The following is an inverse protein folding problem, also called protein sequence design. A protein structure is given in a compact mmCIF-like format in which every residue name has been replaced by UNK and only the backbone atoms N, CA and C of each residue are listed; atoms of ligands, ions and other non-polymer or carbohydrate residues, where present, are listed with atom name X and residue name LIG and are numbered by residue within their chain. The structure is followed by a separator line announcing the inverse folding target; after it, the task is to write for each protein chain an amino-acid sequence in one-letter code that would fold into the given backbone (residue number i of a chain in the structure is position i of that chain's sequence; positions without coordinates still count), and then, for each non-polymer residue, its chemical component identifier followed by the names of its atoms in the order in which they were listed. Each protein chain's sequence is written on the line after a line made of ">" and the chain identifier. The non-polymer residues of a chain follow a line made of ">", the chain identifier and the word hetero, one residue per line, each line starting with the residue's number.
data_IF_318933851623
#
_entry.id   IF_318933851623
#
_cell.length_a   1.000
_cell.length_b   1.000
_cell.length_c   1.000
_cell.angle_alpha   90.00
_cell.angle_beta   90.00
_cell.angle_gamma   90.00
#
_symmetry.space_group_name_H-M   'P 1'
#
loop_
_entity.id
_entity.type
_entity.pdbx_description
1 polymer ?
#
# COMPACT_ATOMS: atom_id res chain seq x y z
N UNK A 1 -55.60 23.49 8.96
CA UNK A 1 -54.04 23.85 9.53
C UNK A 1 -53.64 22.58 9.39
N UNK A 2 -53.32 22.06 8.24
CA UNK A 2 -52.60 20.27 8.70
C UNK A 2 -50.96 20.34 8.00
N UNK A 3 -50.52 19.79 9.00
CA UNK A 3 -48.70 19.67 8.63
C UNK A 3 -48.56 18.74 7.68
N UNK A 4 -47.95 19.66 6.71
CA UNK A 4 -46.85 19.29 5.74
C UNK A 4 -45.82 19.43 6.15
N UNK A 5 -45.19 18.30 6.64
CA UNK A 5 -43.61 18.82 6.95
C UNK A 5 -42.94 17.25 6.35
N UNK A 6 -42.04 17.60 5.38
CA UNK A 6 -40.59 17.13 4.99
C UNK A 6 -40.30 15.33 5.25
N UNK A 7 -41.00 14.57 4.84
CA UNK A 7 -40.31 13.17 4.81
C UNK A 7 -39.48 12.99 3.31
N UNK A 8 -38.92 14.24 2.58
CA UNK A 8 -38.31 13.40 1.57
C UNK A 8 -36.52 13.42 1.58
N UNK A 9 -36.01 14.66 2.83
CA UNK A 9 -34.52 14.04 3.16
C UNK A 9 -33.91 13.57 4.02
N UNK A 10 -34.28 12.88 4.46
CA UNK A 10 -34.22 11.18 5.66
C UNK A 10 -33.29 10.36 4.71
N UNK A 11 -33.43 10.05 3.60
CA UNK A 11 -33.24 8.93 3.31
C UNK A 11 -31.70 8.82 1.99
N UNK A 12 -30.74 10.11 1.90
CA UNK A 12 -29.22 10.26 1.36
C UNK A 12 -28.37 10.16 2.66
N UNK A 13 -28.15 10.01 3.36
CA UNK A 13 -27.63 10.08 4.48
C UNK A 13 -26.83 8.87 5.23
N UNK A 14 -27.14 7.52 4.77
CA UNK A 14 -26.94 6.49 5.03
C UNK A 14 -26.43 5.70 4.29
N UNK A 15 -25.61 6.48 3.77
CA UNK A 15 -24.74 5.93 2.62
C UNK A 15 -23.15 6.32 2.68
N UNK A 16 -23.05 6.71 3.83
CA UNK A 16 -21.75 6.46 4.10
C UNK A 16 -20.61 4.78 4.21
N UNK A 17 -21.05 4.93 2.58
CA UNK A 17 -20.10 3.68 3.05
C UNK A 17 -18.54 4.19 3.35
N UNK A 18 -17.92 3.16 3.86
CA UNK A 18 -16.48 3.27 4.21
C UNK A 18 -15.72 3.34 2.72
N UNK A 19 -15.40 4.58 2.70
CA UNK A 19 -14.44 4.47 1.35
C UNK A 19 -13.30 3.35 1.71
N UNK A 20 -13.05 2.60 1.49
CA UNK A 20 -11.67 1.46 1.54
C UNK A 20 -11.28 1.86 0.67
N UNK A 21 -10.21 2.54 0.99
CA UNK A 21 -8.78 2.54 -0.06
C UNK A 21 -8.47 1.37 -0.96
N UNK A 22 -8.66 1.64 -2.19
CA UNK A 22 -8.39 0.60 -2.83
C UNK A 22 -7.12 0.68 -3.81
N UNK A 23 -6.34 -0.11 -3.28
CA UNK A 23 -5.19 -0.73 -4.26
C UNK A 23 -5.54 -0.89 -5.49
N UNK A 24 -4.68 0.24 -7.01
CA UNK A 24 -5.52 0.27 -7.99
C UNK A 24 -4.51 -0.12 -8.65
N UNK A 25 -4.43 -0.99 -9.43
CA UNK A 25 -3.33 -1.16 -10.39
C UNK A 25 -3.33 -0.39 -11.82
N UNK A 26 -2.34 0.84 -11.92
CA UNK A 26 -2.11 1.49 -12.43
C UNK A 26 -1.19 1.40 -13.69
N UNK A 27 -0.49 0.78 -13.70
CA UNK A 27 0.11 -0.35 -14.99
C UNK A 27 1.44 -0.91 -14.42
N UNK A 28 2.13 -1.03 -15.33
CA UNK A 28 3.35 -2.10 -14.98
C UNK A 28 4.74 -1.69 -15.03
N UNK A 29 6.25 -2.35 -14.52
CA UNK A 29 7.30 -1.80 -14.93
C UNK A 29 7.80 -3.51 -15.37
N UNK A 30 9.02 -2.84 -16.38
CA UNK A 30 9.32 -4.14 -16.75
C UNK A 30 10.79 -3.79 -16.01
N UNK A 31 11.23 -5.00 -15.38
CA UNK A 31 12.57 -5.48 -14.72
C UNK A 31 13.03 -6.30 -15.24
N UNK A 32 14.40 -7.01 -15.42
CA UNK A 32 15.16 -7.66 -15.64
C UNK A 32 14.26 -8.80 -16.72
N UNK A 33 13.41 -8.07 -18.16
CA UNK A 33 12.91 -9.01 -18.51
C UNK A 33 11.30 -9.16 -18.55
N UNK A 34 10.83 -9.70 -17.30
CA UNK A 34 9.96 -9.57 -16.71
C UNK A 34 9.30 -8.22 -16.68
N UNK A 35 7.71 -8.31 -16.67
CA UNK A 35 6.55 -7.10 -16.26
C UNK A 35 6.02 -7.20 -14.58
N UNK A 36 6.05 -6.63 -14.31
CA UNK A 36 5.64 -6.39 -12.43
C UNK A 36 4.52 -5.39 -12.23
N UNK A 37 3.33 -5.51 -11.95
CA UNK A 37 2.81 -4.31 -11.66
C UNK A 37 2.93 -3.26 -11.23
N UNK A 38 2.73 -2.40 -11.39
CA UNK A 38 2.43 -1.00 -10.73
C UNK A 38 1.33 -1.13 -9.63
N UNK A 39 1.18 -0.68 -8.78
CA UNK A 39 0.03 -0.84 -7.66
C UNK A 39 -0.07 0.40 -6.92
N UNK A 40 -1.29 1.44 -7.31
CA UNK A 40 -1.55 2.46 -6.74
C UNK A 40 -1.96 2.44 -5.07
N UNK A 41 -1.56 3.13 -4.12
CA UNK A 41 -1.93 3.37 -2.65
C UNK A 41 -2.10 4.55 -2.14
N UNK A 42 -3.72 5.02 -2.40
CA UNK A 42 -4.14 6.31 -2.41
C UNK A 42 -3.58 6.95 -0.99
N UNK A 43 -3.97 6.19 0.39
CA UNK A 43 -3.81 6.95 1.17
C UNK A 43 -2.78 6.07 2.63
N UNK A 44 -1.69 5.63 1.95
CA UNK A 44 -1.23 4.81 3.10
C UNK A 44 -0.42 6.10 3.68
N UNK A 45 -0.88 5.85 5.02
CA UNK A 45 -0.95 6.56 6.22
C UNK A 45 -0.92 8.18 5.91
N UNK A 46 -2.25 8.70 4.77
CA UNK A 46 -2.34 9.66 4.58
C UNK A 46 -1.08 10.46 3.26
N UNK A 47 -0.34 9.12 2.60
CA UNK A 47 0.49 9.53 1.25
C UNK A 47 -0.25 8.86 0.48
N UNK A 48 0.41 8.98 -0.44
CA UNK A 48 -0.21 8.24 -2.22
C UNK A 48 1.19 7.35 -2.35
N UNK A 49 0.91 6.43 -2.78
CA UNK A 49 2.78 5.56 -2.87
C UNK A 49 2.41 4.41 -4.12
N UNK A 50 2.93 4.46 -4.62
CA UNK A 50 3.09 3.14 -5.83
C UNK A 50 4.11 2.24 -5.44
N UNK A 51 3.75 1.36 -4.97
CA UNK A 51 4.29 -0.27 -5.01
C UNK A 51 5.09 -0.60 -5.92
N UNK A 52 6.07 -1.35 -6.18
CA UNK A 52 6.12 -2.48 -6.95
C UNK A 52 6.29 -3.33 -6.62
N UNK A 53 5.46 -4.72 -7.57
CA UNK A 53 4.73 -5.53 -7.25
C UNK A 53 5.97 -6.93 -7.58
N UNK A 54 6.80 -6.84 -6.64
CA UNK A 54 8.37 -7.70 -6.94
C UNK A 54 8.94 -7.63 -5.55
N UNK A 55 8.94 -8.85 -5.23
CA UNK A 55 10.09 -9.68 -3.82
C UNK A 55 11.24 -9.83 -4.29
N UNK A 56 12.19 -8.90 -4.08
CA UNK A 56 13.83 -8.99 -4.27
C UNK A 56 14.34 -9.66 -3.23
N UNK A 57 15.43 -10.65 -3.63
CA UNK A 57 15.98 -11.47 -3.20
C UNK A 57 16.33 -11.35 -1.60
N UNK A 58 17.10 -12.23 -0.56
CA UNK A 58 17.49 -12.04 0.53
C UNK A 58 18.45 -10.97 1.01
N UNK A 59 18.53 -10.16 1.23
CA UNK A 59 20.10 -9.36 1.40
C UNK A 59 19.96 -8.50 2.54
N UNK A 60 21.20 -7.62 3.08
CA UNK A 60 21.32 -7.41 4.07
C UNK A 60 20.88 -5.81 3.76
N UNK A 61 20.12 -5.41 5.11
CA UNK A 61 20.18 -3.74 4.27
C UNK A 61 20.56 -2.72 3.73
N UNK A 62 22.02 -2.78 3.77
CA UNK A 62 22.40 -1.62 2.56
C UNK A 62 22.37 -2.19 1.35
N UNK A 63 22.35 -3.56 1.41
CA UNK A 63 22.03 -3.84 0.06
C UNK A 63 20.68 -3.93 -0.78
N UNK A 64 19.80 -3.78 0.04
CA UNK A 64 18.60 -3.73 -0.49
C UNK A 64 18.16 -2.30 -0.42
N UNK A 65 18.49 -0.94 0.13
CA UNK A 65 18.32 0.28 -0.25
C UNK A 65 19.00 0.99 -0.93
N UNK A 66 20.28 0.12 -1.82
CA UNK A 66 20.83 -0.15 -3.07
C UNK A 66 20.07 -0.36 -3.80
N UNK A 67 19.57 -1.51 -3.90
CA UNK A 67 18.67 -2.36 -5.23
C UNK A 67 17.42 -1.31 -4.76
N UNK A 68 17.09 -1.12 -3.99
CA UNK A 68 16.05 0.10 -4.17
C UNK A 68 15.95 1.40 -4.90
N UNK A 69 16.94 2.02 -4.30
CA UNK A 69 17.29 2.99 -5.29
C UNK A 69 17.43 3.12 -6.29
N UNK A 70 18.21 1.66 -7.16
CA UNK A 70 18.78 1.39 -8.37
C UNK A 70 17.33 1.33 -9.56
N UNK A 71 16.64 1.30 -9.14
CA UNK A 71 15.27 0.89 -9.49
C UNK A 71 14.73 2.10 -10.63
N UNK A 72 15.45 3.10 -9.77
CA UNK A 72 15.26 4.68 -10.82
C UNK A 72 15.73 4.80 -12.37
N UNK A 73 16.74 4.21 -12.35
CA UNK A 73 17.40 4.15 -13.52
C UNK A 73 17.13 2.32 -14.79
N UNK A 74 16.74 2.11 -13.63
CA UNK A 74 16.53 -0.08 -14.05
C UNK A 74 15.22 -0.69 -14.60
N UNK A 75 13.64 0.14 -14.02
CA UNK A 75 13.05 -0.19 -14.54
C UNK A 75 12.56 0.94 -15.82
N UNK A 76 11.50 0.43 -16.74
CA UNK A 76 10.85 0.64 -17.63
C UNK A 76 9.84 0.79 -17.35
N UNK A 77 8.78 2.20 -17.17
CA UNK A 77 7.90 2.15 -16.45
C UNK A 77 6.68 2.28 -17.78
N UNK A 78 5.53 1.60 -17.61
CA UNK A 78 4.90 1.62 -18.60
C UNK A 78 2.91 1.53 -17.91
N UNK A 79 2.28 2.73 -17.81
CA UNK A 79 1.60 3.09 -17.59
C UNK A 79 0.14 2.93 -18.16
N UNK A 80 -0.59 2.92 -17.40
CA UNK A 80 -1.97 2.55 -18.48
C UNK A 80 -2.58 3.92 -18.45
N UNK A 81 -3.68 3.91 -19.94
CA UNK A 81 -3.29 5.28 -20.71
C UNK A 81 -4.15 6.30 -20.03
N UNK A 82 -5.09 6.03 -19.14
CA UNK A 82 -6.25 6.16 -17.91
C UNK A 82 -5.36 7.05 -16.80
N UNK A 83 -4.21 6.71 -16.73
CA UNK A 83 -3.23 7.02 -15.55
C UNK A 83 -1.83 8.03 -16.04
N UNK A 84 -1.98 9.45 -15.07
CA UNK A 84 -0.58 10.14 -15.15
C UNK A 84 0.07 9.84 -13.76
N UNK A 85 1.20 9.88 -13.81
CA UNK A 85 1.77 9.95 -11.93
C UNK A 85 2.97 10.92 -12.22
N UNK A 86 2.73 12.00 -11.10
CA UNK A 86 4.07 12.97 -10.96
C UNK A 86 4.39 12.09 -10.06
N UNK A 87 5.76 11.89 -9.88
CA UNK A 87 6.72 11.30 -9.66
C UNK A 87 7.46 11.92 -8.19
N UNK A 88 7.34 11.73 -7.17
CA UNK A 88 8.24 12.77 -6.01
C UNK A 88 9.05 11.21 -5.53
N UNK A 89 10.47 12.08 -5.41
CA UNK A 89 11.60 11.23 -4.74
C UNK A 89 11.89 10.37 -5.64
N UNK A 90 12.85 9.36 -5.36
CA UNK A 90 13.20 8.06 -5.41
C UNK A 90 12.64 6.64 -5.49
N UNK A 91 12.76 5.53 -6.02
CA UNK A 91 12.44 4.36 -5.17
C UNK A 91 12.94 3.86 -4.54
N UNK A 92 12.44 3.72 -3.04
CA UNK A 92 12.68 3.32 -1.51
C UNK A 92 12.50 1.83 -1.06
N UNK A 93 12.84 1.51 -0.14
CA UNK A 93 11.88 0.27 0.79
C UNK A 93 10.93 1.08 1.70
N UNK A 94 9.88 0.52 1.91
CA UNK A 94 8.76 1.35 3.07
C UNK A 94 9.22 1.41 4.12
N UNK A 95 9.28 2.84 4.28
CA UNK A 95 9.23 3.67 5.92
C UNK A 95 8.42 3.16 6.83
N UNK A 96 8.99 2.88 8.43
CA UNK A 96 8.35 2.03 9.37
C UNK A 96 8.24 3.94 10.65
N UNK A 97 7.76 4.27 11.34
CA UNK A 97 7.71 5.09 12.41
C UNK A 97 8.99 4.39 13.63
N UNK A 98 10.00 5.85 13.53
CA UNK A 98 10.98 5.24 14.17
C UNK A 98 10.79 5.66 15.86
N UNK A 99 11.44 4.98 16.66
CA UNK A 99 11.16 5.74 18.31
C UNK A 99 11.94 4.63 18.75
N UNK A 100 11.57 4.38 20.88
CA UNK A 100 12.07 3.82 21.37
C UNK A 100 11.88 2.18 20.91
N UNK A 101 12.39 1.38 20.79
CA UNK A 101 12.17 -0.09 20.62
C UNK A 101 11.03 -0.74 21.87
N UNK A 102 9.85 -0.55 21.73
CA UNK A 102 9.03 -0.78 22.78
C UNK A 102 7.99 -1.80 21.85
N UNK A 103 8.04 -3.28 22.66
CA UNK A 103 7.10 -4.25 22.15
C UNK A 103 5.97 -4.10 22.52
N UNK A 104 4.60 -4.40 21.90
CA UNK A 104 3.27 -4.23 21.75
C UNK A 104 2.18 -4.87 20.56
N UNK A 105 1.18 -5.43 21.72
CA UNK A 105 0.24 -5.91 20.76
C UNK A 105 -1.71 -4.89 20.16
N UNK A 106 -1.25 -3.53 20.77
CA UNK A 106 -2.30 -2.80 20.67
C UNK A 106 -2.62 -2.28 19.43
N UNK A 107 -3.82 -2.25 19.45
CA UNK A 107 -3.86 -0.87 18.43
C UNK A 107 -4.06 0.47 18.83
N UNK A 108 -3.93 1.17 18.03
CA UNK A 108 -4.04 2.61 18.28
C UNK A 108 -4.99 3.13 18.97
N UNK A 109 -4.95 4.39 19.37
CA UNK A 109 -5.43 5.00 20.76
C UNK A 109 -6.86 5.45 20.08
N UNK A 110 -7.46 6.39 20.68
CA UNK A 110 -8.52 7.19 20.37
C UNK A 110 -8.21 8.21 19.14
N UNK A 111 -6.77 8.80 19.38
CA UNK A 111 -6.54 10.04 18.51
C UNK A 111 -5.00 8.99 17.16
N UNK A 112 -4.94 7.66 16.79
CA UNK A 112 -4.36 7.13 15.81
C UNK A 112 -3.73 7.10 16.59
N UNK A 113 -2.88 6.97 17.52
CA UNK A 113 -1.51 6.91 18.06
C UNK A 113 -1.14 5.73 18.70
N UNK A 114 -0.11 5.19 18.62
CA UNK A 114 0.81 3.93 19.30
C UNK A 114 1.31 3.65 20.12
N UNK A 115 1.43 3.09 21.20
CA UNK A 115 2.30 3.30 22.52
C UNK A 115 3.03 2.21 22.28
N UNK A 116 4.29 2.12 21.41
CA UNK A 116 4.74 1.08 20.65
C UNK A 116 5.35 0.99 18.93
N UNK A 117 6.81 0.56 19.26
CA UNK A 117 7.27 0.79 17.75
C UNK A 117 7.42 -0.96 17.06
N UNK A 118 7.34 -1.42 18.00
CA UNK A 118 7.65 -2.78 17.68
C UNK A 118 6.67 -4.10 18.06
N UNK A 119 6.35 -5.00 16.91
CA UNK A 119 4.99 -6.46 17.53
C UNK A 119 3.73 -6.08 16.58
N UNK A 120 2.72 -6.49 17.21
CA UNK A 120 1.30 -6.62 16.21
C UNK A 120 0.64 -5.46 15.96
N UNK A 121 -0.50 -5.53 15.31
CA UNK A 121 -1.19 -4.27 15.10
C UNK A 121 -1.24 -2.92 14.82
N UNK A 122 0.52 -2.78 14.50
CA UNK A 122 0.65 -1.12 14.18
C UNK A 122 0.64 -1.25 12.99
N UNK A 123 -0.23 -0.48 12.27
CA UNK A 123 -0.84 0.34 11.24
C UNK A 123 -0.07 1.72 9.78
N UNK A 124 0.78 2.05 11.15
CA UNK A 124 1.57 3.17 10.68
C UNK A 124 2.78 2.89 10.24
N UNK A 125 2.84 2.43 9.81
CA UNK A 125 4.05 1.68 8.84
C UNK A 125 3.49 1.30 7.77
N UNK A 126 3.97 1.81 6.85
CA UNK A 126 3.70 1.73 5.44
C UNK A 126 3.38 0.16 4.63
N UNK A 127 4.25 -0.99 5.20
CA UNK A 127 4.22 -2.09 5.50
C UNK A 127 2.93 -3.00 6.54
N UNK A 128 2.83 -2.12 7.58
CA UNK A 128 1.73 -2.25 8.24
C UNK A 128 0.38 -1.84 7.65
N UNK A 129 0.21 -0.54 7.18
CA UNK A 129 -0.79 -0.17 6.61
C UNK A 129 -1.68 -0.98 5.52
N UNK A 130 -0.64 -1.43 4.94
CA UNK A 130 -0.69 -2.37 3.38
C UNK A 130 -1.34 -3.62 4.11
N UNK A 131 -0.77 -4.33 4.81
CA UNK A 131 -1.00 -5.45 5.50
C UNK A 131 -2.17 -5.57 6.03
N UNK A 132 -2.84 -4.25 7.27
CA UNK A 132 -3.79 -4.76 7.91
C UNK A 132 -5.36 -4.05 7.35
N UNK A 133 -4.71 -2.66 6.49
CA UNK A 133 -5.54 -1.70 6.01
C UNK A 133 -6.45 -1.85 4.49
N UNK A 134 -5.32 -1.82 3.86
CA UNK A 134 -4.98 -2.16 2.40
C UNK A 134 -5.87 -3.47 2.48
N UNK A 135 -5.04 -4.44 2.34
CA UNK A 135 -5.36 -5.71 2.34
C UNK A 135 -5.99 -6.77 3.43
N UNK A 136 -6.70 -5.81 4.49
CA UNK A 136 -7.50 -6.43 5.49
C UNK A 136 -7.03 -7.73 5.95
N UNK A 137 -5.41 -8.33 6.02
CA UNK A 137 -5.07 -9.17 6.97
C UNK A 137 -5.13 -9.28 8.32
N UNK A 138 -5.28 -10.43 8.69
CA UNK A 138 -5.12 -10.68 10.17
C UNK A 138 -3.75 -11.21 10.80
N UNK A 139 -3.16 -9.98 12.16
CA UNK A 139 -1.97 -10.75 12.05
C UNK A 139 -2.29 -11.63 13.59
N UNK A 140 -1.22 -12.33 13.63
CA UNK A 140 -1.14 -13.58 15.10
C UNK A 140 -1.84 -13.73 16.24
N UNK A 141 -1.58 -12.04 16.69
CA UNK A 141 -2.35 -12.19 17.88
C UNK A 141 -3.32 -10.53 17.93
N UNK A 142 -4.29 -10.37 18.32
CA UNK A 142 -5.24 -9.40 18.54
C UNK A 142 -5.00 -8.41 19.53
N UNK A 143 -5.74 -6.85 19.48
CA UNK A 143 -5.50 -5.97 19.93
C UNK A 143 -4.99 -6.12 22.18
N UNK A 144 -5.31 -7.04 22.19
CA UNK A 144 -5.62 -7.35 23.97
C UNK A 144 -4.49 -8.70 24.42
N UNK A 145 -3.62 -9.01 22.60
CA UNK A 145 -2.65 -9.82 23.14
C UNK A 145 -2.99 -11.23 23.24
N UNK A 146 -4.44 -11.55 22.44
CA UNK A 146 -4.52 -13.20 22.21
C UNK A 146 -4.17 -13.57 20.82
N UNK A 147 -4.02 -15.29 21.04
CA UNK A 147 -3.17 -15.55 19.78
C UNK A 147 -4.64 -15.68 18.62
N UNK A 148 -4.58 -15.65 17.95
CA UNK A 148 -5.86 -15.85 16.68
C UNK A 148 -5.85 -16.37 15.73
N UNK A 149 -6.61 -17.03 15.03
CA UNK A 149 -6.30 -17.22 13.60
C UNK A 149 -7.87 -17.47 13.08
N UNK A 150 -7.89 -16.95 11.39
CA UNK A 150 -6.61 -17.16 10.46
C UNK A 150 -5.63 -15.81 10.69
N UNK A 151 -4.60 -16.28 10.52
CA UNK A 151 -3.70 -14.95 10.34
C UNK A 151 -2.44 -15.05 9.26
N UNK A 152 -1.93 -14.45 8.92
CA UNK A 152 -0.84 -13.62 8.24
C UNK A 152 -1.24 -13.05 6.73
N UNK A 153 -0.12 -13.55 5.92
CA UNK A 153 -0.64 -12.70 4.44
C UNK A 153 -1.73 -13.84 3.70
N UNK A 154 -2.88 -13.61 4.19
CA UNK A 154 -4.28 -14.28 3.45
C UNK A 154 -4.80 -13.57 2.14
N UNK A 155 -4.88 -12.42 2.24
CA UNK A 155 -5.76 -11.75 1.15
C UNK A 155 -4.14 -11.02 0.63
N UNK A 156 -3.64 -10.99 -0.82
CA UNK A 156 -2.61 -10.05 -1.50
C UNK A 156 -3.21 -9.20 -2.48
N UNK A 157 -4.64 -8.95 -2.55
CA UNK A 157 -5.45 -8.42 -3.33
C UNK A 157 -4.43 -8.24 -4.49
N UNK A 158 -4.18 -7.00 -5.52
CA UNK A 158 -3.40 -6.38 -6.67
C UNK A 158 -2.28 -7.51 -6.82
N UNK A 159 -1.74 -7.84 -5.43
CA UNK A 159 -0.20 -8.21 -5.73
C UNK A 159 0.04 -9.42 -5.72
N UNK A 160 0.73 -9.85 -7.26
CA UNK A 160 0.93 -11.71 -7.29
C UNK A 160 2.34 -12.21 -6.60
N UNK A 161 3.72 -10.82 -6.96
CA UNK A 161 4.84 -11.13 -6.23
C UNK A 161 5.33 -11.08 -4.65
N UNK A 162 4.16 -10.69 -4.01
CA UNK A 162 4.62 -10.93 -2.58
C UNK A 162 4.20 -11.95 -1.76
N UNK A 163 4.78 -12.01 -0.40
CA UNK A 163 4.57 -13.85 -0.03
C UNK A 163 5.00 -13.32 1.66
N UNK A 164 3.91 -14.11 1.76
CA UNK A 164 4.11 -14.40 3.62
C UNK A 164 4.42 -15.69 4.04
N UNK A 165 4.70 -16.63 3.46
CA UNK A 165 5.12 -17.83 3.96
C UNK A 165 6.85 -18.11 4.45
N UNK A 166 7.32 -18.91 5.63
CA UNK A 166 8.27 -19.72 5.80
C UNK A 166 9.24 -18.52 6.37
N UNK A 167 8.89 -17.73 7.29
CA UNK A 167 9.67 -15.98 7.89
C UNK A 167 9.96 -15.30 6.41
N UNK A 168 8.93 -15.19 5.83
CA UNK A 168 8.83 -14.06 4.66
C UNK A 168 9.32 -12.48 5.60
N UNK A 169 10.25 -11.93 5.94
CA UNK A 169 10.42 -10.84 6.54
C UNK A 169 10.88 -9.82 5.70
N UNK A 170 10.59 -8.86 5.77
CA UNK A 170 10.77 -7.51 4.37
C UNK A 170 11.57 -6.40 5.82
N UNK A 171 12.59 -5.71 4.59
CA UNK A 171 13.28 -4.34 5.41
C UNK A 171 12.60 -3.43 5.27
N UNK A 172 12.50 -2.57 6.20
CA UNK A 172 11.69 -1.28 5.73
C UNK A 172 12.92 -0.55 5.75
N UNK A 173 13.29 1.07 5.07
CA UNK A 173 14.53 2.19 4.85
C UNK A 173 14.10 2.67 6.44
N UNK A 174 13.95 1.68 7.67
CA UNK A 174 13.89 2.72 8.75
C UNK A 174 14.87 2.03 9.82
N UNK A 175 16.10 3.12 9.76
CA UNK A 175 16.90 2.74 10.90
C UNK A 175 16.67 2.65 12.46
N UNK A 176 16.88 2.22 13.55
CA UNK A 176 16.73 2.24 14.47
C UNK A 176 17.37 3.20 15.03
N UNK A 177 16.85 4.53 15.67
CA UNK A 177 18.12 5.99 15.97
C UNK A 177 18.86 5.57 17.55
N UNK A 178 18.02 4.90 18.25
CA UNK A 178 18.67 4.42 19.28
C UNK A 178 19.83 3.33 19.40
N UNK A 179 19.89 2.28 18.47
CA UNK A 179 20.89 0.96 17.93
C UNK A 179 20.87 1.73 16.52
N UNK A 180 21.73 2.38 16.12
CA UNK A 180 22.46 2.35 14.65
C UNK A 180 23.04 0.84 14.25
N UNK A 181 22.84 0.10 14.76
CA UNK A 181 23.38 -1.36 14.11
C UNK A 181 22.14 -2.17 13.67
N UNK A 182 20.75 -1.72 14.09
CA UNK A 182 19.37 -2.40 13.76
C UNK A 182 18.00 -1.86 12.81
N UNK A 183 17.97 -2.36 11.90
CA UNK A 183 16.68 -1.42 11.26
C UNK A 183 15.24 -2.02 11.67
N UNK A 184 14.30 -1.26 11.01
CA UNK A 184 13.12 -1.87 11.12
C UNK A 184 12.65 -3.35 10.24
N UNK A 185 12.13 -4.00 10.27
CA UNK A 185 11.40 -5.08 9.50
C UNK A 185 9.99 -5.86 9.68
N UNK A 186 9.16 -5.84 8.63
CA UNK A 186 7.71 -6.38 8.76
C UNK A 186 7.96 -7.69 8.57
N UNK A 187 6.90 -8.57 8.90
CA UNK A 187 6.96 -9.99 9.09
C UNK A 187 5.41 -10.24 7.80
N UNK A 188 5.37 -10.37 6.58
CA UNK A 188 4.09 -10.54 6.64
C UNK A 188 3.66 -12.18 6.47
N UNK A 189 4.58 -13.01 7.02
CA UNK A 189 3.76 -14.62 7.57
C UNK A 189 2.88 -14.75 9.04
N UNK A 190 3.20 -13.40 9.30
CA UNK A 190 2.03 -13.46 11.09
C UNK A 190 2.01 -11.87 11.10
N UNK A 191 1.81 -10.57 10.55
CA UNK A 191 2.02 -9.58 10.55
C UNK A 191 2.30 -8.54 11.32
N UNK A 192 3.58 -9.46 12.36
CA UNK A 192 4.56 -8.64 13.29
C UNK A 192 5.35 -7.59 12.78
N UNK A 193 5.51 -6.33 13.50
CA UNK A 193 6.93 -5.46 13.12
C UNK A 193 7.47 -5.73 14.00
N UNK A 194 9.09 -5.37 13.94
CA UNK A 194 10.59 -6.06 14.44
C UNK A 194 11.50 -5.12 14.21
N UNK A 195 12.45 -5.81 14.62
CA UNK A 195 13.95 -4.94 14.56
C UNK A 195 14.86 -6.32 14.04
N UNK A 196 15.84 -5.93 12.96
CA UNK A 196 17.23 -6.95 12.98
C UNK A 196 18.16 -6.13 13.07
N UNK A 197 19.21 -6.83 13.24
CA UNK A 197 20.78 -6.13 12.91
C UNK A 197 21.26 -6.36 11.41
N UNK A 198 21.74 -5.64 10.94
CA UNK A 198 21.97 -4.68 8.99
C UNK A 198 22.87 -5.50 9.01
N UNK A 199 23.76 -6.15 9.40
CA UNK A 199 24.92 -6.92 8.99
C UNK A 199 25.27 -8.31 9.81
N UNK A 200 26.05 -9.44 8.97
CA UNK A 200 26.49 -10.40 10.08
C UNK A 200 27.61 -9.62 10.68
N UNK A 201 28.34 -10.40 11.65
CA UNK A 201 27.48 -11.25 12.54
C UNK A 201 26.67 -10.56 13.44
N UNK A 202 25.32 -11.39 13.49
CA UNK A 202 24.11 -11.18 14.04
C UNK A 202 24.69 -11.70 15.96
N UNK A 203 24.66 -10.81 16.36
CA UNK A 203 25.14 -11.09 18.02
C UNK A 203 23.79 -12.27 18.86
N UNK A 204 23.14 -12.60 17.94
CA UNK A 204 22.05 -13.58 18.25
C UNK A 204 21.55 -14.13 17.26
N UNK A 205 22.63 -14.63 16.42
CA UNK A 205 22.12 -15.79 15.25
C UNK A 205 21.26 -15.94 14.22
N UNK A 206 20.64 -14.29 14.54
CA UNK A 206 19.54 -14.24 13.41
C UNK A 206 19.96 -14.18 12.01
N UNK A 207 19.67 -14.32 10.55
CA UNK A 207 20.08 -14.13 9.69
C UNK A 207 19.33 -12.48 9.34
N UNK A 208 20.63 -11.66 9.00
CA UNK A 208 20.32 -9.84 8.45
C UNK A 208 19.32 -10.50 7.10
N UNK A 209 20.23 -11.23 6.04
CA UNK A 209 19.38 -11.25 4.99
C UNK A 209 17.81 -11.54 4.43
N UNK A 210 17.09 -10.32 4.09
CA UNK A 210 15.59 -10.30 4.12
C UNK A 210 15.46 -9.26 3.17
N UNK A 211 13.67 -10.14 2.88
CA UNK A 211 13.47 -9.57 1.34
C UNK A 211 13.22 -8.21 1.11
N UNK A 212 13.51 -7.85 0.19
CA UNK A 212 13.10 -6.19 -0.35
C UNK A 212 11.92 -6.08 -0.97
N UNK A 213 10.75 -5.24 -0.68
CA UNK A 213 9.58 -4.74 -1.44
C UNK A 213 10.06 -2.96 -1.82
N UNK A 214 9.60 -2.47 -2.76
CA UNK A 214 9.96 -1.45 -3.47
C UNK A 214 8.86 -0.76 -3.61
N UNK A 215 8.45 0.86 -3.00
CA UNK A 215 7.86 1.98 -2.87
C UNK A 215 8.13 3.52 -3.29
N UNK A 216 7.56 3.65 -4.28
CA UNK A 216 8.03 5.48 -4.86
C UNK A 216 6.75 5.90 -4.23
N UNK A 217 7.09 7.21 -3.60
CA UNK A 217 5.76 8.44 -3.78
C UNK A 217 5.41 9.10 -5.27
N UNK A 218 4.20 9.06 -5.14
CA UNK A 218 3.54 9.85 -6.42
C UNK A 218 2.39 9.97 -6.31
N UNK A 219 1.83 10.98 -7.17
CA UNK A 219 0.86 11.63 -7.06
C UNK A 219 0.29 10.90 -8.39
N UNK A 220 -1.22 9.86 -8.13
CA UNK A 220 -1.74 9.48 -9.30
C UNK A 220 -3.31 10.49 -9.70
N UNK A 221 -3.15 10.59 -10.96
CA UNK A 221 -4.43 10.90 -11.36
C UNK A 221 -4.70 10.40 -12.87
N UNK A 222 -6.25 10.40 -12.97
CA UNK A 222 -7.12 9.69 -13.86
C UNK A 222 -6.87 10.64 -15.17
N UNK A 223 -6.77 10.53 -16.18
CA UNK A 223 -6.52 11.16 -17.41
C UNK A 223 -8.37 10.94 -17.64
N UNK A 224 -8.41 12.45 -18.07
CA UNK A 224 -10.01 12.63 -18.71
C UNK A 224 -10.08 12.18 -19.88
N UNK A 225 -10.89 10.84 -20.49
CA UNK A 225 -10.70 10.61 -21.76
C UNK A 225 -11.76 11.62 -22.44
N UNK A 226 -11.12 12.20 -23.52
CA UNK A 226 -11.53 13.39 -23.87
C UNK A 226 -13.30 13.02 -25.02
N UNK A 227 -13.77 14.07 -24.70
CA UNK A 227 -15.66 14.06 -24.92
C UNK A 227 -15.84 13.12 -25.85
N UNK A 228 -15.68 12.02 -26.57
CA UNK A 228 -16.42 11.25 -27.04
C UNK A 228 -17.56 10.61 -26.35
N UNK A 229 -17.90 10.92 -25.07
CA UNK A 229 -19.27 10.59 -24.38
C UNK A 229 -20.14 11.84 -25.55
N UNK A 230 -19.72 13.12 -24.94
CA UNK A 230 -20.41 13.89 -26.02
C UNK A 230 -20.49 14.40 -27.19
N UNK A 231 -19.76 13.75 -27.67
CA UNK A 231 -19.47 13.50 -29.52
C UNK A 231 -20.26 12.28 -29.89
N UNK A 232 -20.91 11.06 -28.68
CA UNK A 232 -21.77 9.81 -29.06
C UNK A 232 -23.09 10.39 -28.79
N UNK A 233 -23.46 11.61 -27.75
CA UNK A 233 -24.45 12.37 -27.18
C UNK A 233 -25.12 12.96 -28.44
N UNK A 234 -23.97 14.05 -29.01
CA UNK A 234 -24.39 14.83 -30.17
C UNK A 234 -24.77 14.34 -31.60
N UNK A 235 -23.97 13.12 -31.59
CA UNK A 235 -23.90 12.51 -32.86
C UNK A 235 -25.40 11.53 -33.06
N UNK A 236 -26.51 11.21 -31.82
CA UNK A 236 -27.48 10.10 -31.74
C UNK A 236 -28.29 11.56 -31.47
N UNK A 237 -28.20 12.71 -30.98
CA UNK A 237 -29.31 14.05 -31.23
C UNK A 237 -29.59 14.32 -32.70
N UNK A 238 -28.00 14.63 -33.24
CA UNK A 238 -28.35 15.53 -34.55
C UNK A 238 -28.52 13.93 -35.78
N UNK A 239 -29.21 13.16 -35.66
CA UNK A 239 -29.47 12.48 -36.38
C UNK A 239 -31.11 11.93 -36.15
N UNK A 240 -30.94 11.96 -35.17
CA UNK A 240 -32.76 11.98 -34.54
C UNK A 240 -33.61 13.68 -35.31
N UNK A 241 -32.86 14.64 -35.22
CA UNK A 241 -33.61 15.79 -35.66
C UNK A 241 -33.16 15.32 -37.01
N UNK A 242 -32.62 15.04 -38.15
CA UNK A 242 -32.46 14.87 -39.62
C UNK A 242 -33.56 13.92 -40.08
N UNK A 243 -33.76 12.69 -38.99
CA UNK A 243 -35.02 11.98 -39.74
C UNK A 243 -36.76 12.45 -38.91
N UNK A 244 -37.15 13.60 -38.47
CA UNK A 244 -37.43 13.95 -38.19
C UNK A 244 -38.24 14.97 -39.52
N UNK A 245 -37.24 15.49 -40.75
CA UNK A 245 -37.53 16.82 -41.80
C UNK A 245 -38.12 15.94 -42.82
N UNK A 246 -38.61 14.67 -42.73
CA UNK A 246 -38.62 13.57 -43.92
C UNK A 246 -40.31 12.84 -43.69
N UNK A 247 -41.17 13.69 -42.75
CA UNK A 247 -42.62 12.93 -43.04
C UNK A 247 -43.18 14.88 -43.38
#
# INVERSE_FOLDING_TARGET
>A
MKKILSLGTLALLLMTGMAHATLTTIGSATYNGANYNLIWDDDNNGNSVVWLDYKHAKAEWAEQRAWAASLDSALTINLNADYTVSWEGSWRLPVSVDGPAVGGNGGPDANGNYNHTTGYNLHNSEMGHLFYVELGNQGAFDTNGNFQSPFGLKNTGEFNNITGNNRDWYWSDTELSEDPTQAFLFMMDDGGQGLNYKTEPNPYGMDPNLFGLAVRTGQVSMVPVPGSIFLLGFGLTSLVGLCRRKR
#
